data_IF_801457637270
#
_entry.id   IF_801457637270
#
_cell.length_a   1.000
_cell.length_b   1.000
_cell.length_c   1.000
_cell.angle_alpha   90.00
_cell.angle_beta   90.00
_cell.angle_gamma   90.00
#
_symmetry.space_group_name_H-M   'P 1'
#
loop_
_entity.id
_entity.type
_entity.pdbx_description
1 polymer ?
#
# COMPACT_ATOMS: atom_id res chain seq x y z
N UNK A 1 8.11 -24.06 10.07
CA UNK A 1 7.15 -22.92 10.11
C UNK A 1 7.04 -21.52 10.70
N UNK A 2 6.81 -21.87 12.01
CA UNK A 2 6.65 -21.27 13.34
C UNK A 2 7.88 -20.25 13.80
N UNK A 3 8.99 -20.18 12.99
CA UNK A 3 10.02 -19.20 13.55
C UNK A 3 10.34 -18.05 12.51
N UNK A 4 9.58 -18.18 11.08
CA UNK A 4 9.67 -16.99 10.67
C UNK A 4 8.09 -15.96 10.77
N UNK A 5 7.17 -16.40 10.90
CA UNK A 5 5.82 -15.84 11.74
C UNK A 5 6.41 -15.65 13.07
N UNK A 6 6.80 -15.82 13.85
CA UNK A 6 7.11 -15.35 15.33
C UNK A 6 8.54 -14.26 15.33
N UNK A 7 9.16 -14.54 14.67
CA UNK A 7 10.21 -13.44 14.03
C UNK A 7 9.47 -12.03 13.34
N UNK A 8 8.89 -12.06 12.44
CA UNK A 8 7.66 -11.13 12.23
C UNK A 8 6.53 -10.68 13.12
N UNK A 9 6.24 -11.60 14.32
CA UNK A 9 5.51 -11.11 15.44
C UNK A 9 5.89 -10.13 16.37
N UNK A 10 7.19 -10.62 17.04
CA UNK A 10 7.94 -10.43 17.76
C UNK A 10 9.09 -8.99 17.36
N UNK A 11 8.94 -8.40 16.37
CA UNK A 11 9.13 -7.38 15.94
C UNK A 11 8.17 -5.86 16.05
N UNK A 12 6.66 -6.50 16.46
CA UNK A 12 6.38 -5.19 16.63
C UNK A 12 5.75 -5.83 17.93
N UNK A 13 6.03 -4.52 18.53
CA UNK A 13 5.50 -5.09 20.52
C UNK A 13 4.17 -4.07 20.42
N UNK A 14 3.34 -5.36 20.44
CA UNK A 14 1.25 -4.90 20.40
C UNK A 14 1.22 -4.37 21.72
N UNK A 15 1.96 -4.15 23.06
CA UNK A 15 1.96 -3.99 24.28
C UNK A 15 3.13 -3.03 24.68
N UNK A 16 3.40 -1.69 24.18
CA UNK A 16 3.94 -1.36 24.68
C UNK A 16 3.88 -0.51 25.67
N UNK A 17 5.28 -0.61 26.86
CA UNK A 17 4.91 -0.17 28.44
C UNK A 17 4.98 0.97 28.33
N UNK A 18 5.35 2.33 27.62
CA UNK A 18 5.28 3.30 27.58
C UNK A 18 4.27 4.05 27.98
N UNK A 19 3.73 4.65 28.65
CA UNK A 19 2.63 5.94 28.93
C UNK A 19 2.29 6.39 27.81
N UNK A 20 1.07 5.94 27.67
CA UNK A 20 0.26 6.97 26.32
C UNK A 20 0.32 8.22 26.84
N UNK A 21 0.81 8.83 25.60
CA UNK A 21 0.58 10.36 25.07
C UNK A 21 -0.23 10.58 24.92
N UNK A 22 -0.42 12.11 25.18
CA UNK A 22 -2.24 12.94 24.37
C UNK A 22 -1.89 12.47 22.88
N UNK A 23 -2.99 12.05 21.81
CA UNK A 23 -2.69 11.40 20.72
C UNK A 23 -2.72 13.12 20.11
N UNK A 24 -2.07 13.85 19.10
CA UNK A 24 -1.79 14.86 18.44
C UNK A 24 -3.26 15.21 17.77
N UNK A 25 -3.60 16.26 17.54
CA UNK A 25 -5.05 16.32 17.42
C UNK A 25 -5.43 16.93 15.71
N UNK A 26 -4.54 16.61 14.50
CA UNK A 26 -4.60 16.63 13.97
C UNK A 26 -4.19 14.60 13.26
N UNK A 27 -5.75 14.89 12.27
CA UNK A 27 -5.25 13.65 11.57
C UNK A 27 -4.29 13.31 11.37
N UNK A 28 -3.70 13.48 10.40
CA UNK A 28 -2.11 13.11 10.04
C UNK A 28 -1.19 13.39 11.35
N UNK A 29 -1.43 14.02 12.26
CA UNK A 29 -0.25 13.57 13.15
C UNK A 29 -0.76 12.71 14.26
N UNK A 30 -2.42 12.11 14.44
CA UNK A 30 -2.59 10.79 15.13
C UNK A 30 -2.20 9.36 14.27
N UNK A 31 -2.39 9.16 12.40
CA UNK A 31 -1.90 8.06 11.97
C UNK A 31 -0.55 8.39 11.80
N UNK A 32 0.24 9.23 12.26
CA UNK A 32 1.66 9.20 11.85
C UNK A 32 2.33 8.68 13.69
N UNK A 33 1.52 9.28 14.91
CA UNK A 33 1.60 8.45 15.95
C UNK A 33 1.96 7.60 16.36
N UNK A 34 0.77 6.40 15.44
CA UNK A 34 0.24 5.77 15.92
C UNK A 34 1.16 4.25 14.53
N UNK A 35 1.27 5.20 14.01
CA UNK A 35 2.06 4.20 12.20
C UNK A 35 3.49 4.35 12.63
N UNK A 36 4.14 5.29 13.40
CA UNK A 36 5.67 5.03 13.94
C UNK A 36 6.23 4.18 13.81
N UNK A 37 5.89 2.90 14.79
CA UNK A 37 6.98 2.14 15.39
C UNK A 37 6.75 1.20 14.11
N UNK A 38 5.45 1.28 12.93
CA UNK A 38 5.25 0.25 12.04
C UNK A 38 5.54 0.62 10.65
N UNK A 39 6.36 2.18 10.32
CA UNK A 39 7.10 2.70 10.06
C UNK A 39 8.12 1.63 8.75
N UNK A 40 8.96 1.11 9.51
CA UNK A 40 10.33 0.29 8.79
C UNK A 40 8.91 -1.22 8.12
N UNK A 41 8.08 -1.51 8.71
CA UNK A 41 7.20 -2.28 7.77
C UNK A 41 6.28 -1.85 6.91
N UNK A 42 6.01 -1.02 7.15
CA UNK A 42 4.89 0.03 6.08
C UNK A 42 5.96 0.37 4.86
N UNK A 43 7.21 0.82 5.23
CA UNK A 43 8.13 1.11 3.98
C UNK A 43 8.40 0.12 3.20
N UNK A 44 8.89 -1.30 4.06
CA UNK A 44 9.27 -2.42 2.78
C UNK A 44 8.28 -2.52 2.03
N UNK A 45 6.79 -3.02 2.63
CA UNK A 45 5.27 -3.41 2.13
C UNK A 45 5.46 -2.49 0.94
N UNK A 46 5.53 -1.28 1.17
CA UNK A 46 5.46 0.41 -0.27
C UNK A 46 6.53 0.06 -0.90
N UNK A 47 7.77 -0.16 -0.31
CA UNK A 47 9.10 -0.75 -1.62
C UNK A 47 8.58 -2.29 -2.49
N UNK A 48 8.15 -3.17 -1.92
CA UNK A 48 7.16 -4.36 -2.69
C UNK A 48 6.13 -4.22 -3.51
N UNK A 49 5.18 -2.92 -3.40
CA UNK A 49 4.18 -2.32 -4.13
C UNK A 49 5.05 -1.71 -5.35
N UNK A 50 5.65 -0.80 -5.19
CA UNK A 50 6.66 0.00 -5.72
C UNK A 50 7.07 -1.15 -7.02
N UNK A 51 8.10 -2.22 -6.51
CA UNK A 51 8.75 -3.12 -6.89
C UNK A 51 7.97 -4.11 -8.61
N UNK A 52 6.55 -4.46 -7.41
CA UNK A 52 5.48 -4.96 -8.48
C UNK A 52 5.21 -4.05 -9.52
N UNK A 53 4.43 -2.57 -9.18
CA UNK A 53 4.59 -1.96 -10.32
C UNK A 53 5.52 -1.67 -11.45
N UNK A 54 6.87 -1.57 -11.11
CA UNK A 54 8.30 -1.69 -12.13
C UNK A 54 8.12 -2.50 -13.03
N UNK A 55 7.52 -4.00 -12.26
CA UNK A 55 8.01 -5.31 -13.35
C UNK A 55 6.94 -5.35 -14.10
N UNK A 56 5.25 -4.76 -13.65
CA UNK A 56 3.99 -4.97 -14.67
C UNK A 56 4.58 -3.80 -15.58
N UNK A 57 5.15 -2.33 -15.62
CA UNK A 57 5.37 -1.32 -16.54
C UNK A 57 6.36 -2.20 -17.21
N UNK A 58 7.67 -2.87 -16.92
CA UNK A 58 8.52 -3.62 -17.87
C UNK A 58 8.25 -4.81 -18.98
N UNK A 59 6.61 -5.14 -18.47
CA UNK A 59 6.35 -6.03 -18.83
C UNK A 59 5.70 -5.41 -20.07
N UNK A 60 5.07 -4.73 -19.95
CA UNK A 60 3.93 -3.86 -20.37
C UNK A 60 5.00 -3.06 -21.90
N UNK A 61 5.65 -2.85 -21.34
CA UNK A 61 6.46 -2.47 -22.76
C UNK A 61 7.46 -3.09 -23.25
N UNK A 62 7.60 -4.41 -22.78
CA UNK A 62 8.20 -5.42 -23.82
C UNK A 62 7.46 -5.46 -24.49
N UNK A 63 5.95 -5.63 -24.23
CA UNK A 63 4.64 -6.43 -25.10
C UNK A 63 4.61 -5.43 -26.64
N UNK A 64 5.40 -4.20 -26.28
CA UNK A 64 5.00 -3.62 -27.27
C UNK A 64 6.34 -3.57 -28.24
N UNK A 65 7.14 -3.58 -27.92
CA UNK A 65 8.66 -4.07 -28.51
C UNK A 65 8.43 -5.55 -28.80
N UNK A 66 7.88 -6.34 -28.39
CA UNK A 66 7.65 -7.50 -29.15
C UNK A 66 6.80 -7.80 -30.08
N UNK A 67 5.83 -6.96 -30.03
CA UNK A 67 5.05 -6.75 -31.39
C UNK A 67 5.92 -6.24 -32.28
N UNK A 68 6.29 -5.37 -32.30
CA UNK A 68 7.24 -4.82 -33.20
C UNK A 68 8.17 -5.34 -33.82
N UNK A 69 9.02 -6.52 -32.83
CA UNK A 69 10.22 -7.30 -33.66
C UNK A 69 9.57 -8.40 -33.82
N UNK A 70 8.01 -8.87 -34.09
CA UNK A 70 7.43 -9.90 -34.56
C UNK A 70 6.74 -9.51 -36.17
N UNK A 71 7.02 -8.12 -36.54
CA UNK A 71 6.68 -7.54 -37.56
C UNK A 71 7.70 -7.63 -38.68
N UNK A 72 9.02 -7.66 -37.66
CA UNK A 72 10.00 -7.30 -38.27
C UNK A 72 10.99 -8.62 -38.98
N UNK A 73 11.17 -9.54 -38.26
CA UNK A 73 12.17 -10.53 -38.22
C UNK A 73 11.19 -12.11 -38.56
N UNK A 74 10.19 -11.74 -39.03
CA UNK A 74 9.38 -13.13 -39.49
C UNK A 74 8.94 -14.40 -38.71
N UNK A 75 8.45 -15.13 -39.19
CA UNK A 75 7.94 -16.25 -37.60
C UNK A 75 9.05 -17.39 -37.76
N UNK A 76 9.72 -17.28 -38.94
CA UNK A 76 10.72 -19.10 -38.90
C UNK A 76 12.52 -18.19 -38.18
N UNK A 77 12.65 -16.70 -38.02
CA UNK A 77 13.39 -16.26 -37.43
C UNK A 77 13.54 -15.89 -35.70
N UNK A 78 12.32 -15.37 -35.80
CA UNK A 78 11.16 -14.63 -34.28
C UNK A 78 11.64 -15.95 -33.33
N UNK A 79 10.96 -17.17 -33.54
CA UNK A 79 11.58 -18.38 -32.21
C UNK A 79 12.88 -18.57 -31.90
N UNK A 80 13.58 -18.32 -33.06
CA UNK A 80 15.23 -18.85 -32.85
C UNK A 80 15.93 -17.44 -31.98
N UNK A 81 15.62 -16.40 -32.32
CA UNK A 81 16.11 -15.52 -31.50
C UNK A 81 15.43 -14.76 -30.36
N UNK A 82 14.29 -14.99 -30.09
CA UNK A 82 14.00 -13.87 -29.49
C UNK A 82 13.18 -14.97 -27.56
N UNK A 83 13.52 -16.24 -28.24
CA UNK A 83 13.22 -17.44 -26.93
C UNK A 83 13.41 -16.87 -25.72
N UNK A 84 14.51 -16.80 -25.88
CA UNK A 84 15.63 -16.48 -24.83
C UNK A 84 14.94 -15.46 -24.20
N UNK A 85 14.98 -14.30 -24.12
CA UNK A 85 13.79 -13.68 -23.76
C UNK A 85 12.52 -13.69 -23.60
N UNK A 86 12.07 -14.22 -24.21
CA UNK A 86 10.37 -14.72 -23.85
C UNK A 86 10.32 -15.36 -22.86
N UNK A 87 10.88 -16.35 -22.92
CA UNK A 87 11.26 -17.27 -21.18
C UNK A 87 11.57 -16.13 -20.12
N UNK A 88 12.42 -15.40 -20.30
CA UNK A 88 13.24 -14.78 -19.28
C UNK A 88 12.17 -13.84 -18.93
N UNK A 89 10.63 -13.13 -19.34
CA UNK A 89 9.72 -12.66 -19.26
C UNK A 89 8.88 -13.03 -18.87
N UNK A 90 8.24 -14.56 -19.31
CA UNK A 90 7.44 -15.27 -18.99
C UNK A 90 7.74 -15.96 -17.46
N UNK A 91 8.95 -16.05 -16.99
CA UNK A 91 9.49 -16.42 -15.94
C UNK A 91 8.82 -15.44 -15.01
N UNK A 92 9.16 -14.10 -15.70
CA UNK A 92 9.24 -12.37 -14.54
C UNK A 92 7.79 -12.50 -14.32
N UNK A 93 6.81 -12.94 -15.18
CA UNK A 93 5.21 -12.86 -14.98
C UNK A 93 4.75 -13.90 -14.20
N UNK A 94 5.15 -15.04 -14.86
CA UNK A 94 4.54 -16.63 -14.06
C UNK A 94 5.18 -17.04 -12.50
N UNK A 95 6.62 -16.40 -12.28
CA UNK A 95 7.17 -16.99 -10.72
C UNK A 95 7.30 -15.14 -10.27
N UNK A 96 8.23 -14.27 -10.53
CA UNK A 96 8.20 -13.45 -9.97
C UNK A 96 7.53 -12.69 -9.74
N UNK A 97 5.82 -12.28 -10.31
CA UNK A 97 5.12 -11.39 -10.02
C UNK A 97 4.46 -12.41 -8.64
N UNK A 98 4.27 -13.51 -9.23
CA UNK A 98 3.49 -14.24 -7.57
C UNK A 98 4.61 -14.17 -6.25
N UNK A 99 5.57 -14.45 -7.09
CA UNK A 99 6.39 -14.37 -5.44
C UNK A 99 6.01 -13.19 -4.41
N UNK A 100 6.33 -11.95 -5.26
CA UNK A 100 6.36 -10.77 -4.76
C UNK A 100 4.89 -10.22 -4.05
N UNK A 101 4.24 -10.81 -4.69
CA UNK A 101 2.26 -10.43 -4.43
C UNK A 101 2.29 -11.54 -2.65
N UNK A 102 2.76 -12.72 -2.86
CA UNK A 102 2.71 -13.84 -2.25
C UNK A 102 3.35 -13.07 -0.71
N UNK A 103 4.48 -12.42 -0.93
CA UNK A 103 5.14 -12.06 0.12
C UNK A 103 4.41 -10.62 0.70
N UNK A 104 4.50 -10.07 -0.63
CA UNK A 104 3.50 -8.65 0.24
C UNK A 104 2.23 -9.17 0.76
N UNK A 105 1.22 -9.87 0.43
CA UNK A 105 0.32 -10.31 0.85
C UNK A 105 0.30 -11.16 2.69
N UNK A 106 1.49 -11.77 2.71
CA UNK A 106 2.11 -12.28 3.96
C UNK A 106 2.27 -11.02 4.92
N UNK A 107 3.23 -10.33 4.41
CA UNK A 107 3.20 -9.25 5.41
C UNK A 107 2.11 -8.13 5.78
N UNK A 108 1.29 -8.03 5.04
CA UNK A 108 0.00 -6.98 4.81
C UNK A 108 -1.14 -8.26 5.95
N UNK A 109 -1.41 -8.99 5.50
CA UNK A 109 -1.96 -9.75 6.00
C UNK A 109 -1.94 -10.39 7.78
N UNK A 110 -0.57 -10.90 7.92
CA UNK A 110 -0.18 -11.91 8.60
C UNK A 110 0.85 -10.61 9.58
N UNK A 111 1.48 -9.36 9.17
CA UNK A 111 2.25 -9.04 10.21
C UNK A 111 1.51 -7.51 10.68
N UNK A 112 0.57 -6.96 9.46
CA UNK A 112 0.15 -5.66 9.81
C UNK A 112 -1.26 -5.57 9.89
N UNK A 113 -2.14 -6.09 9.22
CA UNK A 113 -3.73 -5.90 9.30
C UNK A 113 -4.03 -6.63 11.13
N UNK A 114 -3.60 -7.66 12.06
CA UNK A 114 -3.65 -8.08 12.84
C UNK A 114 -3.20 -7.01 14.38
N UNK A 115 -2.03 -6.99 13.98
CA UNK A 115 -1.34 -6.14 14.97
C UNK A 115 -1.15 -4.41 15.33
N UNK A 116 -1.86 -3.64 14.12
CA UNK A 116 -1.73 -2.46 14.25
C UNK A 116 -3.01 -2.04 14.91
N UNK A 117 -4.51 -2.64 14.49
CA UNK A 117 -5.56 -2.14 15.01
C UNK A 117 -5.18 -2.81 17.03
N UNK A 118 -5.00 -3.94 17.36
CA UNK A 118 -5.10 -4.41 18.56
C UNK A 118 -3.77 -3.37 19.47
N UNK A 119 -2.62 -2.69 18.89
CA UNK A 119 -1.85 -1.88 19.65
C UNK A 119 -2.65 -0.61 19.56
N UNK A 120 -3.34 -0.07 18.89
CA UNK A 120 -3.93 1.48 19.04
C UNK A 120 -5.18 0.79 19.86
N UNK A 121 -6.26 -0.06 20.28
CA UNK A 121 -6.61 -0.34 21.00
C UNK A 121 -6.25 -0.48 22.70
N UNK A 122 -5.13 -1.54 22.45
CA UNK A 122 -4.33 -1.61 23.62
C UNK A 122 -3.98 -0.13 24.33
N UNK A 123 -3.43 0.92 24.06
CA UNK A 123 -2.99 2.20 23.92
C UNK A 123 -4.02 3.12 24.62
N UNK A 124 -5.29 3.13 23.52
CA UNK A 124 -6.70 3.71 23.84
C UNK A 124 -7.16 3.25 25.36
N UNK A 125 -6.92 1.84 25.69
CA UNK A 125 -7.55 1.46 26.75
C UNK A 125 -6.94 1.72 28.44
N UNK A 126 -5.51 1.92 28.19
CA UNK A 126 -4.52 2.16 28.78
C UNK A 126 -4.73 3.61 29.07
N UNK A 127 -4.97 4.42 27.82
CA UNK A 127 -5.63 6.08 28.31
C UNK A 127 -6.71 6.16 28.99
N UNK A 128 -7.93 5.41 28.93
CA UNK A 128 -9.35 5.54 28.82
C UNK A 128 -9.09 5.48 30.66
N UNK A 129 -8.43 4.25 31.26
CA UNK A 129 -7.96 4.20 33.04
C UNK A 129 -7.46 5.06 33.41
N UNK A 130 -7.16 5.98 32.83
CA UNK A 130 -6.03 7.47 33.48
C UNK A 130 -7.29 8.32 33.87
N UNK A 131 -8.44 8.69 32.99
CA UNK A 131 -9.55 9.05 32.88
C UNK A 131 -10.29 9.62 34.39
N UNK A 132 -10.70 11.29 34.28
CA UNK A 132 -11.46 11.76 35.77
C UNK A 132 -12.95 10.78 35.59
N UNK A 133 -13.19 10.52 36.80
CA UNK A 133 -14.48 9.88 37.50
C UNK A 133 -16.14 10.68 36.96
N UNK A 134 -15.80 11.67 36.53
CA UNK A 134 -16.09 12.48 36.10
C UNK A 134 -16.78 12.30 34.15
N UNK A 135 -15.79 11.95 33.50
CA UNK A 135 -15.65 11.89 32.19
C UNK A 135 -16.34 10.57 32.22
N UNK A 136 -16.61 9.34 33.01
CA UNK A 136 -17.54 8.25 32.73
C UNK A 136 -18.52 8.55 33.08
N UNK A 137 -19.14 9.63 34.10
CA UNK A 137 -20.17 10.01 34.45
C UNK A 137 -20.71 10.96 33.04
N UNK A 138 -20.58 11.48 32.64
CA UNK A 138 -20.84 12.07 31.01
C UNK A 138 -20.99 11.68 30.03
N UNK A 139 -20.18 10.60 29.66
CA UNK A 139 -20.40 9.61 28.50
C UNK A 139 -20.22 8.61 29.08
N UNK A 140 -21.23 7.69 28.25
CA UNK A 140 -21.84 6.09 28.14
C UNK A 140 -20.91 5.22 27.61
N UNK A 141 -20.12 4.48 28.38
CA UNK A 141 -19.22 3.16 28.14
C UNK A 141 -19.51 2.73 26.72
N UNK A 142 -20.71 2.37 26.56
CA UNK A 142 -20.70 1.86 24.84
C UNK A 142 -20.46 2.37 24.38
N UNK A 143 -20.53 4.14 24.31
CA UNK A 143 -20.31 4.83 22.96
C UNK A 143 -18.50 5.10 23.05
N UNK A 144 -17.68 4.85 23.86
CA UNK A 144 -16.37 5.20 24.08
C UNK A 144 -15.97 3.49 23.63
N UNK A 145 -16.47 2.85 23.92
CA UNK A 145 -15.89 1.10 23.38
C UNK A 145 -16.33 1.24 21.68
N UNK A 146 -17.58 1.48 21.31
CA UNK A 146 -17.73 2.09 19.89
C UNK A 146 -16.66 2.70 19.13
N UNK A 147 -16.62 4.00 19.71
CA UNK A 147 -15.93 4.97 18.79
C UNK A 147 -14.41 4.39 18.92
N UNK A 148 -14.11 3.85 20.19
CA UNK A 148 -12.84 3.40 20.41
C UNK A 148 -12.51 1.76 19.04
N UNK A 149 -13.22 1.23 19.07
CA UNK A 149 -13.18 -0.01 18.36
C UNK A 149 -13.33 0.43 16.82
N UNK A 150 -13.97 1.47 16.17
CA UNK A 150 -14.18 1.43 14.94
C UNK A 150 -13.00 2.60 14.61
N UNK A 151 -12.44 3.62 15.01
CA UNK A 151 -11.41 4.49 15.00
C UNK A 151 -10.36 3.83 14.92
N UNK A 152 -9.81 2.53 15.31
CA UNK A 152 -8.94 2.08 15.48
C UNK A 152 -8.77 0.99 14.26
N UNK A 153 -10.30 0.52 13.57
CA UNK A 153 -10.19 0.19 12.63
C UNK A 153 -9.89 1.00 11.06
N UNK A 154 -10.44 2.16 10.96
CA UNK A 154 -10.66 3.20 10.19
C UNK A 154 -9.01 3.89 9.82
N UNK A 155 -8.18 4.05 11.11
CA UNK A 155 -7.38 4.35 11.55
C UNK A 155 -6.21 3.02 10.54
N UNK A 156 -6.39 2.28 10.65
CA UNK A 156 -5.26 1.62 10.09
C UNK A 156 -5.70 1.02 8.43
N UNK A 157 -6.87 1.42 8.14
CA UNK A 157 -7.04 1.39 6.93
C UNK A 157 -7.12 2.65 5.77
N UNK A 158 -7.03 3.29 6.82
CA UNK A 158 -6.21 5.11 5.91
C UNK A 158 -4.80 4.65 5.86
N UNK A 159 -3.99 4.27 6.73
CA UNK A 159 -2.75 4.12 6.49
C UNK A 159 -2.33 3.41 5.74
N UNK A 160 -2.97 2.15 5.54
CA UNK A 160 -2.58 0.80 4.80
C UNK A 160 -2.66 1.20 3.46
N UNK A 161 -4.00 1.53 3.12
CA UNK A 161 -4.37 2.09 1.85
C UNK A 161 -3.07 3.27 1.20
N UNK A 162 -2.94 4.02 2.10
CA UNK A 162 -2.08 5.28 1.57
C UNK A 162 -0.80 5.47 1.36
N UNK A 163 0.03 3.73 2.00
CA UNK A 163 1.23 3.35 1.95
C UNK A 163 1.39 1.90 0.93
N UNK A 164 0.63 1.72 0.76
CA UNK A 164 -0.16 0.23 -0.23
C UNK A 164 -0.52 0.66 -1.74
N UNK A 165 -1.57 0.98 -1.80
CA UNK A 165 -2.83 1.16 -2.99
C UNK A 165 -1.99 2.68 -3.47
N UNK A 166 -1.86 3.62 -2.96
CA UNK A 166 -1.80 4.78 -3.70
C UNK A 166 -0.06 5.12 -3.94
N UNK A 167 0.72 4.14 -3.09
CA UNK A 167 2.42 4.21 -3.40
C UNK A 167 2.19 3.31 -4.79
N UNK A 168 1.40 2.44 -5.04
CA UNK A 168 1.39 1.51 -5.99
C UNK A 168 0.83 2.33 -7.68
N UNK A 169 -0.58 2.66 -7.00
CA UNK A 169 -0.95 3.57 -8.22
C UNK A 169 -0.27 4.82 -8.56
N UNK A 170 0.38 5.16 -7.60
CA UNK A 170 1.46 6.77 -8.22
C UNK A 170 2.44 6.10 -8.74
N UNK A 171 3.34 4.67 -8.53
CA UNK A 171 4.50 4.46 -8.94
C UNK A 171 3.94 3.55 -10.36
N UNK A 172 2.95 3.47 -10.76
CA UNK A 172 2.35 2.86 -11.96
C UNK A 172 2.23 4.01 -12.83
N UNK A 173 1.45 4.77 -12.59
CA UNK A 173 1.12 6.38 -13.24
C UNK A 173 2.45 6.82 -13.62
N UNK A 174 3.05 7.08 -12.93
CA UNK A 174 3.99 7.79 -13.13
C UNK A 174 5.39 6.76 -14.24
N UNK A 175 5.19 5.53 -13.91
CA UNK A 175 6.30 4.89 -14.70
C UNK A 175 5.14 4.09 -16.26
N UNK A 176 4.37 4.27 -16.31
CA UNK A 176 3.34 4.32 -17.21
C UNK A 176 3.78 5.50 -18.17
N UNK A 177 3.11 6.85 -17.64
CA UNK A 177 3.53 8.13 -18.24
C UNK A 177 4.85 8.27 -18.54
N UNK A 178 5.95 7.92 -17.62
CA UNK A 178 7.63 8.06 -18.27
C UNK A 178 7.71 7.12 -19.79
N UNK A 179 7.09 5.82 -19.70
CA UNK A 179 7.13 4.64 -20.71
C UNK A 179 6.41 5.08 -22.14
N UNK A 180 5.16 6.28 -21.91
CA UNK A 180 4.55 6.95 -22.81
C UNK A 180 5.48 7.77 -23.60
N UNK A 181 6.09 8.38 -22.25
CA UNK A 181 6.93 9.88 -22.69
C UNK A 181 8.37 9.12 -23.77
N UNK A 182 8.43 8.21 -23.98
CA UNK A 182 10.08 7.81 -24.56
C UNK A 182 9.13 7.04 -25.91
N UNK A 183 8.32 6.82 -25.88
CA UNK A 183 7.10 6.53 -27.41
C UNK A 183 6.58 7.68 -28.05
N UNK A 184 6.45 8.42 -27.70
CA UNK A 184 5.89 9.76 -28.43
C UNK A 184 5.13 11.10 -27.02
N UNK A 185 5.75 12.16 -27.30
CA UNK A 185 5.20 13.14 -25.84
C UNK A 185 3.77 13.69 -26.40
N UNK A 186 3.13 12.98 -27.61
CA UNK A 186 1.56 13.31 -27.58
C UNK A 186 0.91 12.11 -26.84
N UNK A 187 1.46 10.78 -26.94
CA UNK A 187 0.34 9.76 -26.06
C UNK A 187 0.75 10.18 -24.75
N UNK A 188 1.57 10.97 -24.11
CA UNK A 188 1.52 11.43 -22.49
C UNK A 188 -0.22 12.72 -22.17
N UNK A 189 0.01 13.57 -23.19
CA UNK A 189 -1.39 14.24 -23.17
C UNK A 189 -2.75 13.87 -22.46
N UNK A 190 -3.11 12.64 -23.14
CA UNK A 190 -4.56 12.71 -23.10
C UNK A 190 -4.20 11.65 -21.19
N UNK A 191 -3.36 11.34 -21.07
CA UNK A 191 -3.19 10.69 -19.27
C UNK A 191 -3.45 11.47 -18.24
N UNK A 192 -2.36 13.08 -18.81
CA UNK A 192 -2.18 14.12 -18.07
C UNK A 192 -3.61 14.75 -18.07
N UNK A 193 -4.03 14.77 -18.85
CA UNK A 193 -5.51 15.54 -18.81
C UNK A 193 -6.31 14.34 -18.20
N UNK A 194 -6.65 13.48 -18.14
CA UNK A 194 -7.78 12.62 -17.57
C UNK A 194 -7.56 12.39 -16.14
N UNK A 195 -5.79 12.35 -15.45
CA UNK A 195 -5.30 12.56 -14.28
C UNK A 195 -5.92 13.64 -13.72
N UNK A 196 -5.29 14.45 -13.99
CA UNK A 196 -6.32 16.41 -13.78
C UNK A 196 -7.04 16.30 -13.66
N UNK A 197 -8.25 15.72 -14.39
CA UNK A 197 -9.95 15.36 -14.45
C UNK A 197 -10.60 14.80 -13.51
N UNK A 198 -9.43 13.58 -13.34
CA UNK A 198 -10.09 12.45 -12.33
C UNK A 198 -9.67 13.08 -10.67
N UNK A 199 -8.47 13.96 -10.53
CA UNK A 199 -7.88 14.77 -9.62
C UNK A 199 -9.22 15.90 -9.21
N UNK A 200 -9.91 16.73 -10.29
CA UNK A 200 -10.66 17.60 -9.85
C UNK A 200 -12.32 16.95 -9.31
N UNK A 201 -12.37 15.87 -9.99
CA UNK A 201 -13.57 14.70 -9.87
C UNK A 201 -13.48 14.46 -8.07
N UNK A 202 -12.48 13.95 -8.11
CA UNK A 202 -12.61 13.43 -6.85
C UNK A 202 -12.70 14.68 -5.44
N UNK A 203 -11.65 16.35 -5.72
CA UNK A 203 -11.56 16.88 -5.20
C UNK A 203 -13.30 17.55 -5.15
N UNK A 204 -14.37 17.92 -5.73
CA UNK A 204 -15.50 17.75 -6.22
C UNK A 204 -16.32 17.18 -4.90
N UNK A 205 -16.37 16.02 -5.19
CA UNK A 205 -16.85 14.59 -4.73
C UNK A 205 -16.76 14.51 -3.31
N UNK A 206 -15.28 14.53 -2.94
CA UNK A 206 -15.23 13.57 -1.71
C UNK A 206 -15.80 14.57 -0.49
N UNK A 207 -15.70 15.64 -0.60
CA UNK A 207 -16.24 16.66 0.49
C UNK A 207 -17.40 16.39 0.80
N UNK A 208 -17.85 16.36 -0.24
CA UNK A 208 -19.94 15.89 -0.12
C UNK A 208 -19.65 14.28 -0.05
N UNK A 209 -19.52 13.82 0.40
CA UNK A 209 -19.67 12.22 0.79
C UNK A 209 -19.18 12.20 2.32
N UNK A 210 -19.16 13.23 3.02
CA UNK A 210 -18.60 13.52 4.62
C UNK A 210 -19.83 14.55 5.32
#
# INVERSE_FOLDING_TARGET
MNKLFSRFEAQIDAYPAALPTQPPTTLSGFCLHFARPLLPWLFAMSGLSVMFAIIEIILIGYLGRLVNRMSELGPERFMAEELGRLMGMAGLQLIALPIISVIGALVMYQAIMGNFPQRIRWQAHRWILGQSMGYFQDEFAGRIATRLMQTAISVREVVMKLMDVAVYISAYFIGTLWLAATQDARLALPFLLWSFAYGALLWVIVPRLG
#
